data_IF_676373058123
#
_entry.id   IF_676373058123
#
_cell.length_a   1.000
_cell.length_b   1.000
_cell.length_c   1.000
_cell.angle_alpha   90.00
_cell.angle_beta   90.00
_cell.angle_gamma   90.00
#
_symmetry.space_group_name_H-M   'P 1'
#
loop_
_entity.id
_entity.type
_entity.pdbx_description
1 polymer ?
#
# COMPACT_ATOMS: atom_id res chain seq x y z
N UNK A 1 -32.67 14.77 4.18
CA UNK A 1 -31.77 15.81 4.05
C UNK A 1 -30.00 15.53 5.02
N UNK A 2 -30.05 15.10 5.64
CA UNK A 2 -29.13 14.88 6.61
C UNK A 2 -28.15 13.67 5.87
N UNK A 3 -28.75 12.67 4.95
CA UNK A 3 -27.95 11.50 4.65
C UNK A 3 -26.97 12.03 3.45
N UNK A 4 -27.39 12.80 2.58
CA UNK A 4 -26.72 14.09 1.41
C UNK A 4 -26.06 15.07 2.24
N UNK A 5 -26.37 15.55 3.15
CA UNK A 5 -24.91 15.95 3.45
C UNK A 5 -24.22 15.42 4.21
N UNK A 6 -24.12 14.48 5.01
CA UNK A 6 -23.29 13.38 5.15
C UNK A 6 -22.53 12.94 4.40
N UNK A 7 -23.03 12.76 2.97
CA UNK A 7 -22.35 12.17 2.07
C UNK A 7 -21.17 13.18 1.45
N UNK A 8 -22.25 14.15 1.63
CA UNK A 8 -20.98 15.37 0.76
C UNK A 8 -19.98 16.04 1.58
N UNK A 9 -19.91 15.86 3.20
CA UNK A 9 -18.81 16.05 3.70
C UNK A 9 -17.93 14.76 3.86
N UNK A 10 -18.26 13.11 3.77
CA UNK A 10 -17.59 12.43 3.74
C UNK A 10 -16.55 12.54 2.20
N UNK A 11 -17.31 12.92 1.07
CA UNK A 11 -17.01 13.47 -0.36
C UNK A 11 -15.90 14.58 -0.33
N UNK A 12 -15.89 15.89 0.33
CA UNK A 12 -14.99 16.36 0.87
C UNK A 12 -13.80 15.90 1.28
N UNK A 13 -13.89 15.02 2.81
CA UNK A 13 -12.81 14.37 3.40
C UNK A 13 -12.14 13.57 2.39
N UNK A 14 -12.41 12.74 1.71
CA UNK A 14 -11.93 11.93 0.55
C UNK A 14 -10.63 12.49 -0.59
N UNK A 15 -11.75 13.77 -1.03
CA UNK A 15 -10.74 14.69 -1.67
C UNK A 15 -9.15 15.47 -0.80
N UNK A 16 -9.53 15.82 0.19
CA UNK A 16 -8.49 16.61 1.24
C UNK A 16 -7.93 15.30 1.58
N UNK A 17 -8.03 14.42 1.86
CA UNK A 17 -7.08 13.36 2.45
C UNK A 17 -6.25 12.51 1.47
N UNK A 18 -6.90 12.11 0.22
CA UNK A 18 -6.52 11.78 -0.90
C UNK A 18 -5.17 13.40 -1.53
N UNK A 19 -5.40 13.99 -1.60
CA UNK A 19 -4.64 15.08 -1.91
C UNK A 19 -3.03 15.14 -0.91
N UNK A 20 -3.74 15.12 0.48
CA UNK A 20 -2.65 15.14 1.33
C UNK A 20 -1.82 13.63 1.41
N UNK A 21 -2.32 12.83 0.81
CA UNK A 21 -1.41 11.70 0.53
C UNK A 21 -0.53 12.01 -1.02
N UNK A 22 -1.28 12.40 -1.77
CA UNK A 22 -0.47 12.95 -3.10
C UNK A 22 0.34 13.97 -2.68
N UNK A 23 0.34 15.31 -2.36
CA UNK A 23 1.21 16.17 -1.81
C UNK A 23 2.31 15.24 -1.03
N UNK A 24 2.43 14.31 -0.24
CA UNK A 24 3.08 13.80 0.84
C UNK A 24 4.41 12.57 -0.26
N UNK A 25 3.26 12.12 -0.74
CA UNK A 25 3.96 11.43 -1.84
C UNK A 25 4.63 11.76 -2.99
N UNK A 26 4.43 12.92 -3.70
CA UNK A 26 5.26 14.15 -4.14
C UNK A 26 6.21 14.81 -3.57
N UNK A 27 6.18 15.06 -2.49
CA UNK A 27 7.40 15.89 -1.80
C UNK A 27 8.23 15.22 -1.38
N UNK A 28 8.04 13.77 -1.06
CA UNK A 28 9.13 12.52 -0.31
C UNK A 28 9.46 12.06 -1.87
N UNK A 29 9.13 12.32 -3.13
CA UNK A 29 9.70 11.64 -4.11
C UNK A 29 11.09 12.85 -4.79
N UNK A 30 10.45 13.93 -4.24
CA UNK A 30 11.47 14.84 -4.57
C UNK A 30 12.67 15.24 -3.61
N UNK A 31 12.30 15.04 -2.06
CA UNK A 31 13.54 15.08 -1.41
C UNK A 31 14.37 13.51 -1.60
N UNK A 32 13.70 12.54 -1.92
CA UNK A 32 15.00 11.14 -1.81
C UNK A 32 15.23 11.27 -3.28
N UNK A 33 14.62 11.63 -4.52
CA UNK A 33 15.32 11.44 -5.82
C UNK A 33 17.22 11.89 -6.00
N UNK A 34 17.71 12.14 -5.18
CA UNK A 34 19.01 12.43 -6.00
C UNK A 34 19.79 11.38 -4.67
N UNK A 35 19.16 10.88 -3.65
CA UNK A 35 19.38 9.09 -3.51
C UNK A 35 18.87 7.86 -4.28
N UNK A 36 17.76 8.06 -4.42
CA UNK A 36 17.29 7.26 -5.79
C UNK A 36 19.04 6.80 -7.00
N UNK A 37 19.17 8.26 -7.59
CA UNK A 37 20.11 8.01 -8.46
C UNK A 37 21.44 7.93 -8.14
N UNK A 38 22.07 8.03 -6.73
CA UNK A 38 23.00 7.63 -6.01
C UNK A 38 23.01 6.33 -5.98
N UNK A 39 21.97 5.47 -5.30
CA UNK A 39 22.25 4.18 -4.56
C UNK A 39 21.48 3.30 -5.63
N UNK A 40 20.65 3.34 -6.03
CA UNK A 40 19.79 2.39 -6.79
C UNK A 40 19.93 2.10 -8.56
N UNK A 41 20.52 3.11 -9.12
CA UNK A 41 20.30 3.82 -10.78
C UNK A 41 21.72 2.59 -10.70
N UNK A 42 22.96 3.22 -10.13
CA UNK A 42 24.36 2.09 -10.56
C UNK A 42 24.50 0.70 -9.95
N UNK A 43 23.05 0.04 -9.06
CA UNK A 43 23.17 -1.19 -8.72
C UNK A 43 22.95 -2.24 -9.79
N UNK A 44 23.60 -3.43 -9.56
CA UNK A 44 23.16 -4.26 -10.58
C UNK A 44 21.97 -4.63 -10.85
N UNK A 45 21.50 -5.05 -12.20
CA UNK A 45 20.44 -5.83 -12.70
C UNK A 45 19.60 -6.51 -11.92
N UNK A 46 18.73 -6.20 -11.05
CA UNK A 46 17.52 -7.26 -9.76
C UNK A 46 16.54 -6.99 -10.13
N UNK A 47 15.68 -8.30 -9.90
CA UNK A 47 14.30 -7.67 -9.51
C UNK A 47 13.65 -6.64 -8.99
N UNK A 48 14.46 -6.54 -8.05
CA UNK A 48 13.60 -6.01 -6.50
C UNK A 48 14.62 -3.94 -7.04
N UNK A 49 15.31 -4.00 -8.17
CA UNK A 49 15.46 -2.79 -8.20
C UNK A 49 14.68 -2.64 -9.64
N UNK A 50 13.87 -3.32 -10.43
CA UNK A 50 13.04 -2.74 -10.98
C UNK A 50 11.42 -2.57 -10.67
N UNK A 51 11.36 -3.53 -9.93
CA UNK A 51 10.03 -3.85 -8.80
C UNK A 51 10.19 -2.37 -8.46
N UNK A 52 10.92 -1.80 -7.58
CA UNK A 52 11.25 -0.50 -6.57
C UNK A 52 10.90 0.81 -7.99
N UNK A 53 12.09 0.74 -8.77
CA UNK A 53 11.55 2.06 -9.46
C UNK A 53 10.17 1.95 -10.37
N UNK A 54 9.61 0.64 -11.20
CA UNK A 54 8.39 0.62 -11.34
C UNK A 54 7.41 1.09 -11.39
N UNK A 55 7.37 0.50 -9.35
CA UNK A 55 6.50 0.79 -8.33
C UNK A 55 6.07 1.82 -8.29
N UNK A 56 7.32 2.77 -8.02
CA UNK A 56 7.36 4.23 -7.73
C UNK A 56 6.93 5.32 -8.69
N UNK A 57 7.16 5.27 -9.63
CA UNK A 57 7.11 5.56 -10.77
C UNK A 57 5.37 5.57 -11.26
N UNK A 58 5.17 4.09 -11.05
CA UNK A 58 3.46 3.75 -11.27
C UNK A 58 3.05 4.81 -10.27
N UNK A 59 2.68 4.37 -8.95
CA UNK A 59 2.14 4.92 -7.80
C UNK A 59 1.80 6.30 -8.16
N UNK A 60 3.26 7.10 -8.24
CA UNK A 60 2.69 8.76 -8.52
C UNK A 60 1.91 9.23 -9.42
N UNK A 61 2.17 8.31 -10.65
CA UNK A 61 1.55 8.72 -12.01
C UNK A 61 -0.26 8.51 -11.75
N UNK A 62 -0.12 6.91 -11.27
CA UNK A 62 -2.31 6.77 -10.82
C UNK A 62 -2.31 8.02 -9.63
N UNK A 63 -1.74 8.48 -9.02
CA UNK A 63 -2.30 9.39 -8.19
C UNK A 63 -2.43 10.45 -8.59
N UNK A 64 -1.16 10.85 -9.84
CA UNK A 64 -2.03 12.38 -10.21
C UNK A 64 -2.81 11.93 -11.34
N UNK A 65 -3.54 10.82 -12.04
CA UNK A 65 -4.19 10.71 -12.47
C UNK A 65 -6.03 10.76 -11.38
N UNK A 66 -5.14 10.02 -10.87
CA UNK A 66 -6.52 10.28 -9.25
C UNK A 66 -6.80 11.41 -9.41
N UNK A 67 -5.76 12.45 -8.46
CA UNK A 67 -6.28 13.94 -8.70
C UNK A 67 -7.01 14.54 -9.53
N UNK A 68 -6.32 14.64 -10.90
CA UNK A 68 -7.41 15.25 -11.95
C UNK A 68 -8.96 14.34 -12.36
N UNK A 69 -8.74 12.99 -12.17
CA UNK A 69 -9.59 12.46 -12.26
C UNK A 69 -11.29 12.53 -11.99
N UNK A 70 -10.60 13.28 -10.60
CA UNK A 70 -11.58 13.97 -9.75
C UNK A 70 -12.89 14.69 -10.54
N UNK A 71 -12.20 15.08 -12.14
CA UNK A 71 -13.11 16.24 -12.86
C UNK A 71 -13.74 14.89 -14.12
N UNK A 72 -13.88 13.93 -14.24
CA UNK A 72 -13.39 13.00 -15.44
C UNK A 72 -15.13 12.37 -14.75
N UNK A 73 -15.94 12.07 -16.39
CA UNK A 73 -16.90 11.20 -16.10
C UNK A 73 -17.49 10.10 -16.68
N UNK A 74 -16.15 9.71 -16.32
CA UNK A 74 -15.80 7.88 -16.82
C UNK A 74 -15.46 6.93 -15.14
N UNK A 75 -16.42 7.05 -14.58
CA UNK A 75 -16.11 6.58 -12.96
C UNK A 75 -16.00 5.17 -13.23
N UNK A 76 -16.93 4.16 -14.24
CA UNK A 76 -16.80 2.81 -13.28
C UNK A 76 -15.87 2.10 -14.32
N UNK A 77 -15.12 2.62 -15.18
CA UNK A 77 -14.13 2.38 -15.46
C UNK A 77 -12.91 2.69 -15.02
N UNK A 78 -12.77 3.84 -14.08
CA UNK A 78 -11.96 4.49 -13.56
C UNK A 78 -11.64 4.12 -11.97
N UNK A 79 -13.02 3.51 -11.66
CA UNK A 79 -13.01 2.60 -10.03
C UNK A 79 -12.53 1.63 -10.59
N UNK A 80 -12.93 0.68 -11.74
CA UNK A 80 -12.24 -0.77 -11.84
C UNK A 80 -11.02 -0.74 -12.28
N UNK A 81 -10.31 0.53 -13.04
CA UNK A 81 -8.72 0.67 -13.44
C UNK A 81 -8.15 0.90 -12.37
N UNK A 82 -8.43 1.95 -11.51
CA UNK A 82 -7.95 2.24 -10.41
C UNK A 82 -7.75 1.04 -9.19
N UNK A 83 -9.00 0.57 -9.07
CA UNK A 83 -8.60 -0.57 -7.97
C UNK A 83 -7.73 -1.63 -8.58
N UNK A 84 -8.01 -1.70 -9.94
CA UNK A 84 -6.76 -3.74 -10.73
C UNK A 84 -5.39 -3.04 -10.09
N UNK A 85 -4.91 -1.18 -10.37
CA UNK A 85 -3.32 -0.74 -10.45
C UNK A 85 -2.90 -1.00 -9.23
N UNK A 86 -3.85 -0.43 -8.31
CA UNK A 86 -3.46 -0.55 -6.83
C UNK A 86 -3.32 -2.08 -6.19
N UNK A 87 -4.03 -3.09 -6.84
CA UNK A 87 -3.77 -4.33 -6.48
C UNK A 87 -2.00 -4.56 -6.71
N UNK A 88 -1.61 -4.55 -8.46
CA UNK A 88 -0.52 -4.68 -8.73
C UNK A 88 0.44 -4.23 -7.85
N UNK A 89 0.49 -2.96 -7.36
CA UNK A 89 1.54 -1.76 -6.56
C UNK A 89 1.18 -2.50 -5.24
N UNK A 90 0.62 -3.15 -4.70
CA UNK A 90 0.51 -3.92 -3.53
C UNK A 90 0.95 -5.45 -3.70
N UNK A 91 0.73 -6.04 -4.70
CA UNK A 91 1.51 -6.99 -4.77
C UNK A 91 2.82 -7.08 -4.78
N UNK A 92 3.61 -6.00 -5.61
CA UNK A 92 5.57 -5.73 -5.97
C UNK A 92 5.36 -5.31 -4.55
N UNK A 93 5.01 -4.57 -3.77
CA UNK A 93 5.16 -4.46 -2.46
C UNK A 93 5.69 -5.62 -1.57
N UNK A 94 4.47 -5.86 -1.38
CA UNK A 94 4.67 -7.47 -0.83
C UNK A 94 5.68 -8.79 -1.17
N UNK A 95 6.16 -8.33 -2.44
CA UNK A 95 7.30 -9.08 -2.77
C UNK A 95 8.24 -8.59 -2.51
N UNK A 96 8.59 -7.26 -2.94
CA UNK A 96 9.71 -6.79 -1.97
C UNK A 96 9.71 -7.28 -0.86
N UNK A 97 9.07 -6.74 0.04
CA UNK A 97 8.91 -7.13 1.76
C UNK A 97 9.62 -8.99 1.76
N UNK A 98 8.46 -9.72 0.94
CA UNK A 98 9.41 -10.95 1.47
C UNK A 98 10.83 -11.64 0.53
N UNK A 99 11.37 -10.32 0.05
CA UNK A 99 12.95 -10.42 -0.15
C UNK A 99 13.56 -10.17 0.97
N UNK A 100 13.16 -9.18 1.56
CA UNK A 100 13.84 -8.29 2.91
C UNK A 100 13.76 -9.75 4.30
N UNK A 101 13.14 -10.41 4.01
CA UNK A 101 12.34 -11.61 5.41
C UNK A 101 13.26 -12.22 5.22
N UNK A 102 13.66 -12.74 3.95
CA UNK A 102 14.50 -14.38 3.61
C UNK A 102 15.90 -13.87 3.59
N UNK A 103 16.33 -12.84 2.99
CA UNK A 103 17.87 -11.76 3.39
C UNK A 103 17.83 -12.23 4.97
N UNK A 104 17.22 -11.57 5.88
CA UNK A 104 17.01 -11.35 7.28
C UNK A 104 17.29 -13.01 8.11
N UNK A 105 16.75 -14.07 7.49
CA UNK A 105 17.03 -15.19 7.62
C UNK A 105 17.48 -16.07 6.93
N UNK A 106 19.00 -15.13 6.29
CA UNK A 106 19.89 -16.15 5.83
C UNK A 106 19.46 -17.37 5.03
N UNK A 107 18.52 -16.87 3.93
CA UNK A 107 17.82 -17.83 3.13
C UNK A 107 17.12 -19.19 3.91
N UNK A 108 17.29 -18.98 4.94
CA UNK A 108 16.48 -20.31 5.56
C UNK A 108 15.28 -21.20 4.73
N UNK A 109 15.67 -21.98 4.33
CA UNK A 109 14.26 -22.38 3.67
C UNK A 109 12.57 -22.89 4.18
N UNK A 110 12.93 -22.86 5.50
CA UNK A 110 11.60 -23.08 6.25
C UNK A 110 11.08 -21.65 6.15
N UNK A 111 11.64 -20.61 6.42
CA UNK A 111 11.41 -19.29 5.98
C UNK A 111 10.30 -18.83 5.34
N UNK A 112 11.35 -19.45 4.34
CA UNK A 112 10.84 -18.99 2.60
C UNK A 112 9.47 -19.93 2.48
N UNK A 113 9.64 -20.97 2.93
CA UNK A 113 8.27 -21.85 2.51
C UNK A 113 7.02 -21.41 3.21
N UNK A 114 6.84 -20.86 4.53
CA UNK A 114 6.03 -20.32 5.08
C UNK A 114 5.41 -18.85 4.65
N UNK A 115 6.68 -18.12 4.01
CA UNK A 115 6.51 -16.60 3.86
C UNK A 115 5.80 -16.56 2.21
N UNK A 116 6.52 -17.49 1.41
CA UNK A 116 5.43 -17.72 0.38
C UNK A 116 4.38 -18.47 -0.03
N UNK A 117 3.87 -19.12 0.87
CA UNK A 117 2.69 -19.70 1.36
C UNK A 117 1.88 -18.69 1.68
N UNK A 118 2.27 -17.91 2.61
CA UNK A 118 1.34 -16.83 3.18
C UNK A 118 0.66 -15.66 1.69
N UNK A 119 2.15 -15.21 1.26
CA UNK A 119 2.21 -14.17 -0.28
C UNK A 119 1.24 -15.15 -0.96
N UNK A 120 1.21 -16.63 -0.95
CA UNK A 120 0.70 -16.87 -2.57
C UNK A 120 -1.12 -16.99 -1.86
N UNK A 121 -1.50 -17.12 -0.67
CA UNK A 121 -2.53 -17.69 0.29
C UNK A 121 -3.23 -16.08 0.13
N UNK A 122 -2.43 -15.09 0.44
CA UNK A 122 -2.82 -13.59 1.21
C UNK A 122 -3.30 -13.02 -0.20
N UNK A 123 -2.31 -12.85 -1.46
CA UNK A 123 -2.77 -12.32 -2.12
C UNK A 123 -3.48 -12.32 -3.39
N UNK A 124 -3.31 -13.96 -3.79
CA UNK A 124 -4.97 -15.11 -4.39
C UNK A 124 -6.05 -14.40 -3.05
N UNK A 125 -6.50 -14.68 -1.96
CA UNK A 125 -7.69 -13.75 -0.91
C UNK A 125 -7.86 -12.43 -1.72
N UNK A 126 -6.82 -11.51 -1.70
CA UNK A 126 -6.80 -10.52 -1.95
C UNK A 126 -7.69 -10.02 -3.57
N UNK A 127 -6.99 -11.01 -4.54
CA UNK A 127 -7.60 -10.65 -5.69
C UNK A 127 -8.95 -10.84 -6.04
N UNK A 128 -9.19 -12.30 -5.19
CA UNK A 128 -10.39 -12.32 -5.71
C UNK A 128 -11.44 -11.69 -5.05
N UNK A 129 -11.10 -10.90 -3.45
CA UNK A 129 -11.79 -10.25 -2.82
C UNK A 129 -11.70 -8.69 -3.57
N UNK A 130 -10.77 -8.20 -4.18
CA UNK A 130 -11.57 -7.08 -5.08
C UNK A 130 -12.26 -7.48 -6.11
N UNK A 131 -11.96 -8.48 -7.47
CA UNK A 131 -13.11 -8.67 -8.54
C UNK A 131 -14.36 -8.59 -7.83
N UNK A 132 -14.60 -9.34 -6.44
CA UNK A 132 -16.27 -9.41 -6.20
C UNK A 132 -16.65 -8.12 -6.09
N UNK A 133 -15.84 -7.45 -5.30
CA UNK A 133 -16.27 -5.80 -4.67
C UNK A 133 -16.41 -5.16 -5.66
N UNK A 134 -15.32 -4.90 -6.70
CA UNK A 134 -15.47 -4.23 -8.02
C UNK A 134 -16.91 -4.68 -8.76
N UNK A 135 -17.30 -5.96 -8.47
CA UNK A 135 -18.79 -6.17 -9.50
C UNK A 135 -19.55 -6.42 -8.88
N UNK A 136 -19.40 -5.96 -7.03
CA UNK A 136 -20.77 -5.34 -6.34
C UNK A 136 -20.79 -3.81 -6.49
N UNK A 137 -19.46 -2.92 -6.51
CA UNK A 137 -19.67 -1.54 -6.18
C UNK A 137 -20.08 -1.23 -7.73
N UNK A 138 -19.20 -1.43 -8.69
CA UNK A 138 -19.47 -1.09 -10.14
C UNK A 138 -21.28 -0.73 -10.41
N UNK A 139 -21.71 -1.30 -10.56
CA UNK A 139 -23.59 -0.90 -10.66
C UNK A 139 -23.97 0.30 -10.11
N UNK A 140 -23.77 0.53 -8.94
CA UNK A 140 -23.45 1.40 -7.93
C UNK A 140 -22.34 3.15 -8.00
N UNK A 141 -21.78 2.88 -8.63
CA UNK A 141 -20.90 3.89 -9.45
C UNK A 141 -21.68 4.74 -10.13
N UNK A 142 -21.83 5.84 -9.81
CA UNK A 142 -22.51 7.16 -10.34
C UNK A 142 -21.32 8.39 -10.43
N UNK A 143 -21.93 9.49 -11.41
CA UNK A 143 -20.70 10.67 -11.42
C UNK A 143 -22.26 11.23 -10.51
N UNK A 144 -21.55 12.23 -9.66
CA UNK A 144 -22.67 13.77 -8.64
C UNK A 144 -21.87 14.69 -9.20
N UNK A 145 -22.61 15.06 -9.61
CA UNK A 145 -22.36 17.11 -10.21
C UNK A 145 -22.39 17.97 -8.92
N UNK A 146 -23.27 17.72 -8.29
CA UNK A 146 -23.03 18.38 -7.00
C UNK A 146 -21.97 18.10 -5.80
N UNK A 147 -21.46 16.89 -6.00
CA UNK A 147 -20.39 16.18 -4.80
C UNK A 147 -19.13 16.79 -6.25
N UNK A 148 -19.21 16.92 -7.57
CA UNK A 148 -18.12 17.01 -8.73
C UNK A 148 -17.10 16.01 -8.76
N UNK A 149 -17.73 14.60 -8.40
CA UNK A 149 -17.35 13.12 -8.16
C UNK A 149 -17.73 12.10 -8.57
N UNK A 150 -16.99 11.10 -8.54
CA UNK A 150 -17.91 9.63 -8.77
C UNK A 150 -18.57 9.27 -7.44
N UNK A 151 -19.29 9.40 -7.13
CA UNK A 151 -19.97 8.75 -5.88
C UNK A 151 -20.29 7.12 -5.62
N UNK A 152 -20.33 6.38 -4.87
CA UNK A 152 -20.79 4.86 -4.48
C UNK A 152 -22.10 4.80 -3.81
N UNK A 153 -22.60 3.99 -3.86
CA UNK A 153 -24.53 4.23 -3.11
C UNK A 153 -24.37 2.48 -2.73
N UNK A 154 -23.69 1.23 -2.93
CA UNK A 154 -23.76 0.21 -2.79
C UNK A 154 -22.39 -0.11 -2.20
N UNK A 155 -22.69 -0.96 -0.87
CA UNK A 155 -21.34 -1.61 -0.30
C UNK A 155 -20.80 -2.80 -0.34
N UNK A 156 -19.74 -2.68 -0.68
CA UNK A 156 -19.21 -4.36 -0.37
C UNK A 156 -18.52 -5.05 0.72
N UNK A 157 -19.24 -5.92 1.73
CA UNK A 157 -18.74 -6.71 2.64
C UNK A 157 -17.20 -7.20 2.44
N UNK A 158 -16.76 -7.31 1.40
CA UNK A 158 -15.78 -8.16 0.82
C UNK A 158 -14.63 -6.62 0.69
N UNK A 159 -14.98 -6.00 0.87
CA UNK A 159 -14.00 -4.64 1.03
C UNK A 159 -13.33 -5.52 2.15
N UNK A 160 -13.49 -5.87 3.53
CA UNK A 160 -12.92 -5.76 4.42
C UNK A 160 -11.93 -6.53 4.35
N UNK A 161 -11.61 -7.92 3.25
CA UNK A 161 -10.96 -9.02 2.69
C UNK A 161 -10.41 -8.32 1.94
N UNK A 162 -9.77 -7.33 1.49
CA UNK A 162 -9.46 -6.65 0.79
C UNK A 162 -8.04 -5.96 1.50
N UNK A 163 -8.41 -5.34 2.07
CA UNK A 163 -7.70 -4.97 3.23
C UNK A 163 -7.05 -5.78 4.39
N UNK A 164 -7.93 -6.77 4.87
CA UNK A 164 -7.14 -7.49 6.06
C UNK A 164 -6.13 -8.02 5.96
N UNK A 165 -6.41 -8.98 4.11
CA UNK A 165 -5.79 -9.98 3.52
C UNK A 165 -3.65 -9.07 3.48
N UNK A 166 -3.62 -8.42 2.81
CA UNK A 166 -2.20 -7.79 2.84
C UNK A 166 -1.32 -7.78 4.44
N UNK A 167 -2.44 -7.20 5.25
CA UNK A 167 -2.34 -6.70 6.81
C UNK A 167 -1.70 -7.84 7.55
N UNK A 168 -2.54 -9.32 7.55
CA UNK A 168 -2.14 -10.50 7.81
C UNK A 168 -1.00 -11.20 6.98
N UNK A 169 -0.12 -10.76 6.10
CA UNK A 169 1.05 -10.79 5.51
C UNK A 169 2.04 -10.24 6.17
N UNK A 170 1.45 -8.90 6.06
CA UNK A 170 3.03 -7.60 6.58
C UNK A 170 2.54 -7.98 8.14
N UNK A 171 1.58 -8.41 9.12
CA UNK A 171 1.99 -9.36 10.57
C UNK A 171 2.87 -10.36 10.51
N UNK A 172 2.29 -11.13 9.51
CA UNK A 172 3.27 -12.43 9.36
C UNK A 172 5.17 -12.15 9.67
N UNK A 173 5.12 -11.08 8.84
CA UNK A 173 6.64 -10.90 8.57
C UNK A 173 6.96 -10.00 9.40
N UNK A 174 6.22 -9.20 10.38
CA UNK A 174 6.73 -8.20 11.30
C UNK A 174 7.02 -8.86 12.73
N UNK A 175 5.99 -9.91 12.88
CA UNK A 175 6.33 -11.11 13.90
C UNK A 175 8.07 -12.16 13.46
N UNK A 176 8.11 -12.11 12.39
CA UNK A 176 8.95 -13.37 11.84
C UNK A 176 10.44 -12.16 11.87
N UNK A 177 10.20 -10.86 11.76
CA UNK A 177 11.54 -9.78 11.67
C UNK A 177 11.56 -9.79 13.24
N UNK A 178 10.74 -9.52 14.32
CA UNK A 178 11.18 -9.56 15.78
C UNK A 178 11.50 -11.10 16.29
N UNK A 179 11.09 -11.91 15.61
CA UNK A 179 11.58 -13.27 15.93
C UNK A 179 13.05 -13.55 16.02
N UNK A 180 13.18 -13.10 14.90
CA UNK A 180 14.97 -12.85 14.35
C UNK A 180 15.71 -11.91 15.12
N UNK A 181 15.12 -10.65 15.40
CA UNK A 181 15.58 -9.69 16.38
C UNK A 181 16.21 -10.64 17.92
N UNK A 182 15.32 -11.01 18.38
CA UNK A 182 15.32 -11.82 19.67
C UNK A 182 16.39 -13.08 19.38
N UNK A 183 16.18 -14.19 18.81
CA UNK A 183 16.52 -14.80 18.09
C UNK A 183 18.58 -14.87 17.52
N UNK A 184 18.83 -13.57 17.31
CA UNK A 184 20.49 -13.17 16.72
C UNK A 184 20.93 -11.81 17.23
N UNK A 185 20.91 -11.57 18.60
CA UNK A 185 21.35 -10.35 19.37
C UNK A 185 22.71 -9.69 18.38
N UNK A 186 23.64 -10.51 18.26
CA UNK A 186 24.63 -10.72 17.78
C UNK A 186 25.37 -10.66 16.38
N UNK A 187 24.87 -10.33 15.40
CA UNK A 187 25.48 -10.96 14.22
C UNK A 187 26.69 -10.19 13.69
N UNK A 188 27.18 -10.78 13.18
CA UNK A 188 29.29 -10.19 12.58
C UNK A 188 29.08 -8.61 11.85
N UNK A 189 27.96 -8.68 10.93
CA UNK A 189 27.17 -7.49 10.43
C UNK A 189 26.49 -6.80 10.98
N UNK A 190 27.45 -5.91 12.62
CA UNK A 190 26.46 -5.11 13.07
C UNK A 190 25.40 -4.27 12.38
N UNK A 191 25.59 -3.53 11.83
CA UNK A 191 25.26 -2.16 10.87
C UNK A 191 23.99 -2.49 9.98
N UNK A 192 24.22 -3.32 9.30
CA UNK A 192 23.01 -3.86 8.19
C UNK A 192 22.02 -4.60 9.07
N UNK A 193 22.08 -5.46 9.53
CA UNK A 193 21.44 -6.12 11.21
C UNK A 193 20.48 -5.20 11.84
N UNK A 194 21.44 -3.74 12.34
CA UNK A 194 20.65 -3.17 13.24
C UNK A 194 19.77 -2.28 12.81
N UNK A 195 20.12 -1.50 10.95
CA UNK A 195 19.43 -1.07 10.23
C UNK A 195 18.05 -1.61 9.98
N UNK A 196 18.19 -2.79 9.09
CA UNK A 196 17.29 -3.95 9.33
C UNK A 196 16.34 -4.23 10.13
N UNK A 197 16.88 -4.38 11.64
CA UNK A 197 15.63 -4.43 12.49
C UNK A 197 15.13 -3.28 13.50
N UNK A 198 15.97 -2.16 13.48
CA UNK A 198 15.69 -0.57 14.38
C UNK A 198 14.68 -0.21 13.19
N UNK A 199 14.95 0.32 11.73
CA UNK A 199 14.04 0.74 11.02
C UNK A 199 12.71 0.10 10.36
N UNK A 200 13.23 -1.31 9.70
CA UNK A 200 12.67 -2.00 9.57
C UNK A 200 11.29 -2.31 10.14
N UNK A 201 11.50 -2.40 11.87
CA UNK A 201 10.47 -2.53 12.47
C UNK A 201 9.11 -1.72 12.88
N UNK A 202 9.56 -0.04 12.82
CA UNK A 202 9.41 1.05 12.50
C UNK A 202 8.52 1.39 11.35
N UNK A 203 8.79 1.17 10.02
CA UNK A 203 8.28 0.89 8.98
C UNK A 203 7.08 -0.26 8.78
N UNK A 204 7.16 -1.57 9.22
CA UNK A 204 5.94 -2.41 9.28
C UNK A 204 5.25 -1.68 10.58
N UNK A 205 5.19 -1.63 11.12
CA UNK A 205 4.38 -0.68 12.40
C UNK A 205 3.91 0.29 11.45
N UNK A 206 4.05 1.42 10.89
CA UNK A 206 3.28 2.09 10.34
C UNK A 206 2.85 1.73 9.23
N UNK A 207 3.27 0.71 8.56
CA UNK A 207 2.03 0.41 7.36
C UNK A 207 1.03 -0.33 8.01
N UNK A 208 1.39 -1.09 9.16
CA UNK A 208 0.24 -1.79 10.27
C UNK A 208 -0.64 -0.56 10.40
N UNK A 209 -0.46 0.07 10.96
CA UNK A 209 -1.36 1.34 11.65
C UNK A 209 -2.73 2.08 10.59
N UNK A 210 -1.38 2.15 9.27
CA UNK A 210 -2.24 2.61 7.58
C UNK A 210 -3.35 1.53 7.75
N UNK A 211 -2.96 0.09 7.53
CA UNK A 211 -3.61 -0.56 7.30
C UNK A 211 -5.02 -0.77 8.33
N UNK A 212 -4.76 -1.21 9.83
CA UNK A 212 -6.01 -0.66 10.77
C UNK A 212 -6.81 0.62 10.60
N UNK A 213 -6.45 1.80 10.31
CA UNK A 213 -7.10 2.87 9.62
C UNK A 213 -7.95 2.45 8.45
N UNK A 214 -7.59 1.94 7.01
CA UNK A 214 -8.37 1.44 6.15
C UNK A 214 -9.24 0.40 6.13
N UNK A 215 -8.80 -0.73 7.17
CA UNK A 215 -9.81 -1.50 7.53
C UNK A 215 -11.05 -1.05 8.06
N UNK A 216 -10.79 0.05 9.05
CA UNK A 216 -11.89 1.06 10.05
C UNK A 216 -12.34 1.15 9.25
N UNK A 217 -11.83 2.28 8.58
CA UNK A 217 -12.59 2.97 7.09
C UNK A 217 -13.99 1.74 6.43
N UNK A 218 -12.92 0.73 6.03
CA UNK A 218 -14.20 -0.05 5.18
C UNK A 218 -15.05 -0.73 5.60
N UNK A 219 -14.78 -0.74 7.22
CA UNK A 219 -15.95 -1.33 7.98
C UNK A 219 -17.22 -0.64 8.47
N UNK A 220 -16.84 1.03 8.74
CA UNK A 220 -17.48 1.79 8.77
C UNK A 220 -18.36 2.23 7.08
N UNK A 221 -17.51 1.85 6.27
CA UNK A 221 -18.27 1.77 4.58
C UNK A 221 -19.01 1.14 4.76
N UNK A 222 -19.81 -0.16 5.16
CA UNK A 222 -21.06 -1.24 4.94
C UNK A 222 -21.87 -0.51 5.72
N UNK A 223 -21.99 0.80 6.32
CA UNK A 223 -23.33 1.69 7.32
C UNK A 223 -23.49 2.71 5.91
N UNK A 224 -22.30 3.38 5.20
CA UNK A 224 -22.04 4.90 4.88
C UNK A 224 -21.08 4.18 3.32
N UNK A 225 -21.71 4.05 2.40
CA UNK A 225 -21.03 3.71 1.30
C UNK A 225 -20.02 5.29 0.41
N UNK A 226 -20.55 6.09 0.96
CA UNK A 226 -19.92 7.64 0.93
C UNK A 226 -18.20 7.47 1.20
N UNK A 227 -18.13 6.47 2.20
CA UNK A 227 -16.81 6.28 2.72
C UNK A 227 -15.36 5.47 2.06
N UNK A 228 -15.97 4.62 1.41
CA UNK A 228 -15.37 3.55 0.27
C UNK A 228 -13.84 3.75 0.53
N UNK A 229 -13.92 5.50 -0.37
CA UNK A 229 -12.48 5.90 -1.05
C UNK A 229 -11.81 6.66 0.42
N UNK A 230 -12.60 6.76 1.39
CA UNK A 230 -12.26 7.71 2.38
C UNK A 230 -10.36 8.03 2.26
N UNK A 231 -10.05 6.45 3.02
CA UNK A 231 -8.62 6.01 3.40
C UNK A 231 -8.04 5.75 2.07
N UNK A 232 -8.94 5.00 1.02
CA UNK A 232 -7.77 3.82 0.07
C UNK A 232 -6.65 4.77 -0.91
N UNK A 233 -7.29 6.13 -1.65
CA UNK A 233 -5.85 6.69 -1.85
C UNK A 233 -4.43 7.19 -1.06
N UNK A 234 -4.99 7.97 0.11
CA UNK A 234 -4.09 8.46 1.13
C UNK A 234 -2.87 7.47 1.90
N UNK A 235 -4.10 5.86 2.35
CA UNK A 235 -3.31 5.19 2.25
C UNK A 235 -2.08 4.36 1.41
N UNK A 236 -2.71 4.46 0.35
CA UNK A 236 -2.06 3.84 -1.13
C UNK A 236 -0.78 4.50 -1.02
N UNK A 237 -0.92 5.85 -1.00
CA UNK A 237 0.24 6.88 -1.29
C UNK A 237 0.85 6.63 0.05
N UNK A 238 0.33 6.74 1.22
CA UNK A 238 1.23 6.44 2.71
C UNK A 238 2.22 5.33 2.57
N UNK A 239 1.70 4.15 2.22
CA UNK A 239 2.29 2.58 2.55
C UNK A 239 3.15 2.83 1.34
N UNK A 240 3.71 3.57 -0.11
CA UNK A 240 4.31 3.69 -0.83
C UNK A 240 5.78 4.53 -0.39
N UNK A 241 5.28 5.90 0.00
CA UNK A 241 5.96 6.73 0.85
C UNK A 241 7.08 5.92 2.06
N UNK A 242 6.38 5.55 2.65
CA UNK A 242 6.72 4.36 3.74
C UNK A 242 7.96 3.30 3.19
N UNK A 243 7.21 2.52 2.22
CA UNK A 243 7.93 1.41 1.37
C UNK A 243 9.21 1.99 1.03
N UNK A 244 9.36 3.27 -0.06
CA UNK A 244 10.31 3.91 -0.68
C UNK A 244 11.26 4.30 0.24
N UNK A 245 11.01 4.82 1.24
CA UNK A 245 12.13 5.24 2.62
C UNK A 245 13.31 4.06 3.07
N UNK A 246 11.72 3.43 3.45
CA UNK A 246 12.63 1.82 4.01
C UNK A 246 13.58 1.32 3.10
N UNK A 247 13.38 1.43 1.31
CA UNK A 247 14.50 -0.14 0.74
C UNK A 247 15.48 1.33 0.53
N UNK A 248 15.31 2.51 0.19
CA UNK A 248 16.42 3.34 0.31
C UNK A 248 17.31 3.39 1.27
N UNK A 249 16.96 3.25 2.75
CA UNK A 249 17.62 3.52 3.98
C UNK A 249 18.01 1.75 3.81
N UNK A 250 17.63 0.76 3.82
CA UNK A 250 18.59 -0.62 3.79
C UNK A 250 19.70 -0.74 2.74
N UNK A 251 18.90 0.06 1.28
CA UNK A 251 20.43 0.53 0.61
C UNK A 251 21.38 1.17 0.69
N UNK A 252 21.27 1.93 1.59
CA UNK A 252 22.28 2.83 1.83
C UNK A 252 22.92 2.28 3.19
N UNK A 253 22.56 1.37 3.65
CA UNK A 253 23.29 0.64 4.98
C UNK A 253 23.90 -0.34 4.51
N UNK A 254 23.67 -0.61 3.24
CA UNK A 254 24.06 -1.89 2.22
C UNK A 254 25.46 -1.99 1.86
N UNK A 255 25.91 -0.43 1.28
CA UNK A 255 26.85 0.21 0.73
C UNK A 255 28.17 0.91 1.89
N UNK A 256 27.58 0.92 3.07
CA UNK A 256 28.43 1.76 4.31
C UNK A 256 29.18 0.42 4.86
#
# INVERSE_FOLDING_TARGET
MDFAIAALHDAQATRYLSAVGFVVLVYDYVLTVHEEVRLVWPAPRSVAKWAFIVNRYFVISVQLVVAYAIVFKGCKHFVFGCGMLAITSVGIANILVLHRVVILWDHRALILKIMVAGLVFGFSAQLIAIVITLLNITPGVSWSSTAGMCILTQPSRVLLVVWASPMLFELLVLVSMVLNALDRPRAVHQQLTRALHRDGISYFLAITVLRIFNLAVSATAIRRPSQTFLGVFFVWAMTNTVLNRSLLSFRRAELE
#
